data_IF_195689259752
#
_entry.id   IF_195689259752
#
_cell.length_a   1.000
_cell.length_b   1.000
_cell.length_c   1.000
_cell.angle_alpha   90.00
_cell.angle_beta   90.00
_cell.angle_gamma   90.00
#
_symmetry.space_group_name_H-M   'P 1'
#
loop_
_entity.id
_entity.type
_entity.pdbx_description
1 polymer ?
2 non-polymer ?
3 water ?
#
# COMPACT_ATOMS: atom_id res chain seq x y z
N UNK A 1 25.53 3.50 16.45
CA UNK A 1 24.13 3.97 16.64
C UNK A 1 23.28 2.90 17.31
N UNK A 2 23.17 1.69 16.74
CA UNK A 2 22.40 0.65 17.43
C UNK A 2 23.16 0.13 18.66
N UNK A 3 22.44 -0.12 19.75
CA UNK A 3 23.09 -0.67 20.98
C UNK A 3 23.78 -2.02 20.69
N UNK A 4 24.74 -2.41 21.53
CA UNK A 4 25.37 -3.73 21.47
C UNK A 4 24.34 -4.86 21.54
N UNK A 5 23.25 -4.67 22.30
CA UNK A 5 22.22 -5.71 22.48
C UNK A 5 21.37 -5.90 21.20
N UNK A 6 21.05 -4.81 20.52
CA UNK A 6 20.34 -4.89 19.22
C UNK A 6 21.23 -5.67 18.25
N UNK A 7 22.51 -5.33 18.22
CA UNK A 7 23.45 -6.03 17.33
C UNK A 7 23.54 -7.53 17.63
N UNK A 8 23.70 -7.91 18.92
CA UNK A 8 23.64 -9.31 19.34
C UNK A 8 22.38 -10.05 18.89
N UNK A 9 21.24 -9.42 19.10
CA UNK A 9 19.96 -9.98 18.69
C UNK A 9 19.91 -10.11 17.17
N UNK A 10 20.47 -9.13 16.44
CA UNK A 10 20.56 -9.24 14.99
C UNK A 10 21.46 -10.38 14.54
N UNK A 11 22.55 -10.63 15.28
CA UNK A 11 23.42 -11.75 14.95
C UNK A 11 22.65 -13.08 15.04
N UNK A 12 21.89 -13.21 16.11
CA UNK A 12 21.08 -14.40 16.36
C UNK A 12 20.05 -14.59 15.19
N UNK A 13 19.41 -13.49 14.82
CA UNK A 13 18.43 -13.44 13.69
C UNK A 13 19.06 -13.85 12.38
N UNK A 14 20.26 -13.36 12.10
CA UNK A 14 20.96 -13.69 10.88
C UNK A 14 21.29 -15.18 10.88
N UNK A 15 21.69 -15.71 12.03
CA UNK A 15 22.03 -17.12 12.08
C UNK A 15 20.82 -18.01 11.77
N UNK A 16 19.66 -17.61 12.32
CA UNK A 16 18.38 -18.25 12.09
C UNK A 16 18.06 -18.25 10.56
N UNK A 17 18.24 -17.11 9.92
CA UNK A 17 18.03 -17.01 8.47
C UNK A 17 18.92 -17.93 7.70
N UNK A 18 20.21 -17.93 8.05
CA UNK A 18 21.22 -18.74 7.36
C UNK A 18 20.97 -20.22 7.55
N UNK A 19 20.51 -20.59 8.75
CA UNK A 19 20.14 -21.97 9.00
C UNK A 19 18.99 -22.48 8.09
N UNK A 20 18.05 -21.59 7.78
CA UNK A 20 16.80 -21.94 7.09
C UNK A 20 17.05 -22.12 5.59
N UNK A 21 17.35 -23.34 5.17
CA UNK A 21 17.58 -23.62 3.74
C UNK A 21 16.25 -23.52 2.93
N UNK A 22 15.11 -23.73 3.59
CA UNK A 22 13.82 -23.75 2.86
C UNK A 22 13.26 -22.36 2.58
N UNK A 23 14.00 -21.35 3.04
CA UNK A 23 13.55 -19.98 2.99
C UNK A 23 13.92 -19.31 1.67
N UNK A 24 12.96 -18.76 0.97
CA UNK A 24 13.29 -18.05 -0.24
C UNK A 24 12.59 -16.69 -0.37
N UNK A 25 12.44 -16.01 0.76
CA UNK A 25 12.03 -14.61 0.79
C UNK A 25 13.10 -13.71 0.10
N UNK A 26 12.68 -12.54 -0.36
CA UNK A 26 13.62 -11.54 -0.83
C UNK A 26 14.59 -11.13 0.29
N UNK A 27 14.12 -11.18 1.54
CA UNK A 27 14.94 -10.88 2.73
C UNK A 27 16.17 -11.79 2.71
N UNK A 28 15.90 -13.08 2.66
CA UNK A 28 16.93 -14.08 2.64
C UNK A 28 17.90 -13.93 1.46
N UNK A 29 17.34 -13.65 0.29
CA UNK A 29 18.11 -13.48 -0.94
C UNK A 29 19.11 -12.31 -0.81
N UNK A 30 18.64 -11.18 -0.25
CA UNK A 30 19.46 -9.96 -0.33
C UNK A 30 20.19 -9.55 0.93
N UNK A 31 19.82 -10.15 2.07
CA UNK A 31 20.56 -9.97 3.32
C UNK A 31 21.77 -10.91 3.34
N UNK A 32 22.78 -10.50 2.58
CA UNK A 32 24.04 -11.25 2.51
C UNK A 32 24.83 -10.92 3.77
N UNK A 33 25.84 -11.72 4.06
CA UNK A 33 26.73 -11.45 5.18
C UNK A 33 27.31 -10.03 5.06
N UNK A 34 27.69 -9.63 3.86
CA UNK A 34 28.31 -8.33 3.57
C UNK A 34 27.34 -7.18 3.91
N UNK A 35 26.12 -7.32 3.43
CA UNK A 35 25.08 -6.31 3.64
C UNK A 35 24.67 -6.28 5.13
N UNK A 36 24.52 -7.47 5.73
CA UNK A 36 24.20 -7.56 7.15
C UNK A 36 25.24 -6.83 8.02
N UNK A 37 26.53 -7.10 7.79
CA UNK A 37 27.61 -6.46 8.55
C UNK A 37 27.64 -4.93 8.34
N UNK A 38 27.37 -4.48 7.13
CA UNK A 38 27.29 -3.08 6.80
C UNK A 38 26.13 -2.35 7.58
N UNK A 39 24.99 -3.02 7.67
CA UNK A 39 23.76 -2.41 8.20
C UNK A 39 23.41 -2.67 9.67
N UNK A 40 23.87 -3.81 10.23
CA UNK A 40 23.47 -4.20 11.59
C UNK A 40 23.64 -3.13 12.70
N UNK A 41 24.64 -2.25 12.55
CA UNK A 41 24.98 -1.24 13.59
C UNK A 41 24.25 0.09 13.44
N UNK A 42 23.41 0.23 12.41
CA UNK A 42 22.78 1.53 12.07
C UNK A 42 21.41 1.72 12.72
N UNK A 43 21.05 2.99 12.98
CA UNK A 43 19.78 3.29 13.63
C UNK A 43 19.30 4.63 13.10
N UNK A 44 18.02 4.71 12.75
CA UNK A 44 17.46 5.96 12.25
C UNK A 44 17.24 6.95 13.39
N UNK A 45 17.01 8.20 13.04
CA UNK A 45 16.77 9.27 13.99
C UNK A 45 15.54 8.97 14.82
N UNK A 46 14.57 8.29 14.24
CA UNK A 46 13.38 7.91 14.99
C UNK A 46 13.61 6.66 15.84
N UNK A 47 14.78 6.01 15.69
CA UNK A 47 15.13 4.92 16.57
C UNK A 47 14.97 3.52 15.96
N UNK A 48 14.64 3.44 14.68
CA UNK A 48 14.51 2.14 14.01
C UNK A 48 15.89 1.52 13.72
N UNK A 49 15.96 0.19 13.89
CA UNK A 49 17.16 -0.59 13.65
C UNK A 49 16.90 -1.55 12.51
N UNK A 50 17.92 -2.29 12.10
CA UNK A 50 17.68 -3.33 11.10
C UNK A 50 16.68 -4.39 11.58
N UNK A 51 16.55 -4.59 12.90
CA UNK A 51 15.59 -5.53 13.41
C UNK A 51 14.16 -5.13 13.08
N UNK A 52 13.87 -3.83 13.16
CA UNK A 52 12.56 -3.29 12.82
C UNK A 52 12.23 -3.40 11.32
N UNK A 53 13.24 -3.63 10.50
CA UNK A 53 13.07 -3.86 9.06
C UNK A 53 12.84 -5.37 8.82
N UNK A 54 13.67 -6.21 9.44
CA UNK A 54 13.71 -7.62 9.01
C UNK A 54 12.94 -8.63 9.89
N UNK A 55 12.46 -8.20 11.07
CA UNK A 55 11.94 -9.18 12.07
C UNK A 55 10.77 -10.03 11.55
N UNK A 56 9.83 -9.40 10.82
CA UNK A 56 8.73 -10.22 10.25
C UNK A 56 9.23 -11.38 9.34
N UNK A 57 10.24 -11.13 8.51
CA UNK A 57 10.81 -12.15 7.61
C UNK A 57 11.61 -13.21 8.36
N UNK A 58 12.16 -12.84 9.52
CA UNK A 58 12.89 -13.77 10.37
C UNK A 58 11.91 -14.68 11.13
N UNK A 59 10.78 -14.12 11.59
CA UNK A 59 9.76 -14.94 12.28
C UNK A 59 8.88 -15.77 11.34
N UNK A 60 8.58 -15.25 10.15
CA UNK A 60 7.75 -15.91 9.16
C UNK A 60 8.69 -16.21 8.02
N UNK A 61 9.36 -17.37 8.11
CA UNK A 61 10.42 -17.66 7.16
C UNK A 61 9.79 -17.88 5.78
N UNK A 62 8.51 -18.20 5.77
CA UNK A 62 7.78 -18.41 4.51
C UNK A 62 7.28 -17.11 3.84
N UNK A 63 7.75 -15.94 4.31
CA UNK A 63 7.40 -14.64 3.68
C UNK A 63 7.88 -14.58 2.24
N UNK A 64 7.13 -13.86 1.38
CA UNK A 64 7.59 -13.65 0.00
C UNK A 64 8.66 -12.59 0.02
N UNK A 65 8.39 -11.53 0.75
CA UNK A 65 9.25 -10.35 0.80
C UNK A 65 10.10 -10.40 2.10
N UNK A 66 9.43 -10.25 3.25
CA UNK A 66 10.07 -10.45 4.55
C UNK A 66 10.69 -9.23 5.20
N UNK A 67 10.47 -8.06 4.60
CA UNK A 67 10.92 -6.81 5.16
C UNK A 67 9.75 -5.84 5.09
N UNK A 68 9.80 -4.89 6.02
CA UNK A 68 8.91 -3.71 6.06
C UNK A 68 9.79 -2.52 6.36
N UNK A 69 9.31 -1.31 6.04
CA UNK A 69 10.01 -0.10 6.43
C UNK A 69 9.41 0.40 7.77
N UNK A 70 10.25 0.53 8.82
CA UNK A 70 9.74 1.03 10.11
C UNK A 70 9.63 2.55 10.20
N UNK A 71 10.20 3.28 9.24
CA UNK A 71 10.03 4.71 9.13
C UNK A 71 10.51 5.14 7.75
N UNK A 72 10.29 6.42 7.41
CA UNK A 72 10.67 6.96 6.09
C UNK A 72 12.18 6.86 5.87
N UNK A 73 12.95 7.16 6.92
CA UNK A 73 14.42 7.22 6.81
C UNK A 73 15.04 5.88 6.47
N UNK A 74 14.37 4.80 6.89
CA UNK A 74 14.84 3.43 6.66
C UNK A 74 15.15 3.16 5.20
N UNK A 75 14.36 3.76 4.31
CA UNK A 75 14.59 3.52 2.89
C UNK A 75 15.91 4.09 2.39
N UNK A 76 16.46 5.03 3.16
CA UNK A 76 17.76 5.61 2.86
C UNK A 76 18.80 4.84 3.68
N UNK A 77 18.59 4.71 4.99
CA UNK A 77 19.62 4.12 5.85
C UNK A 77 19.89 2.62 5.55
N UNK A 78 18.83 1.89 5.22
CA UNK A 78 18.96 0.45 4.97
C UNK A 78 18.77 0.11 3.49
N UNK A 79 19.10 1.09 2.63
CA UNK A 79 19.05 0.96 1.17
C UNK A 79 19.86 -0.21 0.64
N UNK A 80 20.99 -0.54 1.28
CA UNK A 80 21.83 -1.67 0.79
C UNK A 80 21.05 -3.00 0.79
N UNK A 81 20.08 -3.10 1.68
CA UNK A 81 19.16 -4.23 1.72
C UNK A 81 17.86 -3.93 0.94
N UNK A 82 17.27 -2.76 1.19
CA UNK A 82 15.94 -2.43 0.61
C UNK A 82 15.95 -2.22 -0.91
N UNK A 83 16.99 -1.59 -1.42
CA UNK A 83 17.05 -1.30 -2.87
C UNK A 83 17.05 -2.55 -3.74
N UNK A 84 17.93 -3.53 -3.44
CA UNK A 84 17.82 -4.70 -4.34
C UNK A 84 16.49 -5.47 -4.18
N UNK A 85 15.91 -5.48 -2.99
CA UNK A 85 14.56 -6.00 -2.79
C UNK A 85 13.47 -5.29 -3.64
N UNK A 86 13.45 -3.95 -3.61
CA UNK A 86 12.52 -3.16 -4.37
C UNK A 86 12.72 -3.48 -5.86
N UNK A 87 13.97 -3.49 -6.28
CA UNK A 87 14.31 -3.73 -7.67
C UNK A 87 13.92 -5.14 -8.16
N UNK A 88 14.10 -6.14 -7.29
CA UNK A 88 13.63 -7.50 -7.55
C UNK A 88 12.10 -7.55 -7.73
N UNK A 89 11.37 -7.04 -6.74
CA UNK A 89 9.92 -7.10 -6.74
C UNK A 89 9.29 -6.25 -7.87
N UNK A 90 9.74 -5.00 -8.03
CA UNK A 90 9.18 -4.11 -9.02
C UNK A 90 9.91 -4.31 -10.33
N UNK A 91 9.54 -5.36 -11.03
CA UNK A 91 10.29 -5.83 -12.19
C UNK A 91 10.42 -4.68 -13.19
N UNK A 92 11.62 -4.52 -13.72
CA UNK A 92 11.90 -3.43 -14.66
C UNK A 92 12.27 -2.10 -14.01
N UNK A 93 12.17 -2.02 -12.67
CA UNK A 93 12.70 -0.87 -11.92
C UNK A 93 14.18 -1.05 -11.61
N UNK A 94 15.02 -0.53 -12.52
CA UNK A 94 16.48 -0.57 -12.42
C UNK A 94 17.09 0.36 -11.35
N UNK A 95 18.35 0.11 -10.94
CA UNK A 95 19.15 1.03 -10.11
C UNK A 95 19.24 2.48 -10.64
N UNK A 96 19.42 2.66 -11.95
CA UNK A 96 19.46 3.99 -12.52
C UNK A 96 18.05 4.59 -12.67
N UNK A 97 17.02 3.83 -12.28
CA UNK A 97 15.62 4.26 -12.49
C UNK A 97 15.11 5.13 -11.34
N UNK A 98 14.08 5.91 -11.63
CA UNK A 98 13.55 6.85 -10.65
C UNK A 98 12.06 6.97 -10.86
N UNK A 99 11.31 7.08 -9.76
CA UNK A 99 9.91 7.48 -9.80
C UNK A 99 9.83 8.86 -10.49
N UNK A 100 8.94 8.99 -11.49
CA UNK A 100 8.70 10.31 -12.09
C UNK A 100 8.02 11.25 -11.12
N UNK A 101 7.99 12.55 -11.43
CA UNK A 101 7.23 13.47 -10.57
C UNK A 101 5.76 13.03 -10.44
N UNK A 102 5.15 13.39 -9.33
CA UNK A 102 3.72 13.19 -9.17
C UNK A 102 2.93 13.78 -10.33
N UNK A 103 2.02 12.99 -10.91
CA UNK A 103 1.22 13.45 -12.06
C UNK A 103 0.04 12.51 -12.25
N UNK A 104 -1.14 13.01 -11.96
CA UNK A 104 -2.37 12.25 -12.18
C UNK A 104 -2.90 12.43 -13.60
N UNK A 105 -2.32 13.39 -14.36
CA UNK A 105 -2.51 13.52 -15.80
C UNK A 105 -3.82 14.18 -16.20
N UNK A 106 -4.16 13.99 -17.47
CA UNK A 106 -5.37 14.55 -18.03
C UNK A 106 -6.53 13.61 -17.78
N UNK A 107 -7.40 14.02 -16.84
CA UNK A 107 -8.49 13.22 -16.39
C UNK A 107 -9.53 12.85 -17.44
N UNK A 108 -9.64 13.66 -18.48
CA UNK A 108 -10.65 13.45 -19.50
C UNK A 108 -10.15 12.47 -20.60
N UNK A 109 -8.97 11.89 -20.38
CA UNK A 109 -8.51 10.76 -21.19
C UNK A 109 -8.97 9.43 -20.53
N UNK A 110 -9.54 9.52 -19.30
CA UNK A 110 -10.11 8.36 -18.65
C UNK A 110 -11.56 8.30 -19.11
N UNK A 111 -12.06 7.07 -19.25
CA UNK A 111 -13.37 6.83 -19.82
C UNK A 111 -14.18 5.80 -19.01
N UNK A 112 -15.46 5.69 -19.33
CA UNK A 112 -16.26 4.54 -18.93
C UNK A 112 -15.84 3.42 -19.89
N UNK A 113 -15.17 2.42 -19.36
CA UNK A 113 -14.60 1.35 -20.20
C UNK A 113 -15.65 0.33 -20.63
N UNK A 114 -16.85 0.43 -20.06
CA UNK A 114 -17.92 -0.51 -20.38
C UNK A 114 -19.23 0.27 -20.53
N UNK A 115 -19.35 1.08 -21.61
CA UNK A 115 -20.53 1.92 -21.76
C UNK A 115 -21.82 1.11 -22.06
N UNK A 116 -21.68 -0.18 -22.42
CA UNK A 116 -22.85 -1.02 -22.69
C UNK A 116 -23.32 -1.76 -21.43
N UNK A 117 -22.55 -1.67 -20.36
CA UNK A 117 -22.93 -2.30 -19.08
C UNK A 117 -22.95 -3.82 -19.10
N UNK A 118 -22.06 -4.43 -19.88
CA UNK A 118 -22.06 -5.90 -20.07
C UNK A 118 -21.01 -6.68 -19.26
N UNK A 119 -19.94 -6.01 -18.83
CA UNK A 119 -18.81 -6.72 -18.22
C UNK A 119 -18.40 -6.23 -16.83
N UNK A 120 -18.25 -4.92 -16.66
CA UNK A 120 -17.63 -4.40 -15.42
C UNK A 120 -18.65 -4.13 -14.32
N UNK A 121 -18.54 -4.89 -13.24
CA UNK A 121 -19.41 -4.76 -12.05
C UNK A 121 -19.10 -3.47 -11.24
N UNK A 122 -17.82 -3.19 -11.03
CA UNK A 122 -17.42 -2.01 -10.30
C UNK A 122 -15.96 -1.75 -10.54
N UNK A 123 -15.54 -0.56 -10.18
CA UNK A 123 -14.23 -0.05 -10.49
C UNK A 123 -13.72 0.59 -9.20
N UNK A 124 -12.43 0.44 -8.92
CA UNK A 124 -11.87 0.85 -7.65
C UNK A 124 -10.46 1.35 -7.92
N UNK A 125 -10.11 2.45 -7.27
CA UNK A 125 -8.71 2.88 -7.26
C UNK A 125 -8.32 3.14 -5.80
N UNK A 126 -7.24 2.49 -5.35
CA UNK A 126 -6.72 2.59 -3.99
C UNK A 126 -5.32 3.15 -4.05
N UNK A 127 -4.95 3.95 -3.05
CA UNK A 127 -3.58 4.45 -2.89
C UNK A 127 -3.28 4.44 -1.39
N UNK A 128 -2.04 4.68 -0.99
CA UNK A 128 -1.75 4.72 0.46
C UNK A 128 -0.77 5.87 0.66
N UNK A 129 -0.64 6.33 1.91
CA UNK A 129 0.25 7.44 2.24
C UNK A 129 0.78 7.20 3.64
N UNK A 130 2.03 7.60 3.87
CA UNK A 130 2.58 7.77 5.20
C UNK A 130 2.64 9.28 5.48
N UNK A 131 2.43 9.70 6.73
CA UNK A 131 2.46 11.11 7.07
C UNK A 131 3.89 11.47 7.46
N UNK A 132 4.35 12.59 6.91
CA UNK A 132 5.66 13.15 7.16
C UNK A 132 5.83 13.41 8.66
N UNK A 133 6.97 12.99 9.22
CA UNK A 133 7.30 13.27 10.63
C UNK A 133 6.84 12.23 11.62
N UNK A 134 6.27 11.12 11.15
CA UNK A 134 5.85 10.03 12.06
C UNK A 134 6.56 8.77 11.63
N UNK A 135 6.96 7.91 12.61
CA UNK A 135 7.46 6.58 12.27
C UNK A 135 6.34 5.77 11.62
N UNK A 136 6.70 4.68 10.96
CA UNK A 136 5.65 3.81 10.44
C UNK A 136 5.24 2.88 11.59
N UNK A 137 4.28 1.99 11.34
CA UNK A 137 3.73 1.13 12.42
C UNK A 137 4.68 0.48 13.37
N UNK A 138 5.75 -0.20 12.87
CA UNK A 138 6.59 -0.95 13.80
C UNK A 138 7.15 -0.10 14.93
N UNK A 139 7.19 1.23 14.75
CA UNK A 139 7.82 2.10 15.73
C UNK A 139 6.95 3.23 16.26
N UNK A 140 5.64 3.20 15.97
CA UNK A 140 4.75 4.27 16.48
C UNK A 140 4.48 4.09 17.98
N UNK A 141 4.50 5.19 18.73
CA UNK A 141 4.06 5.16 20.13
C UNK A 141 2.57 5.39 20.17
N UNK A 142 1.96 5.02 21.30
CA UNK A 142 0.51 5.14 21.49
C UNK A 142 0.04 6.59 21.28
N UNK A 143 0.79 7.55 21.86
CA UNK A 143 0.48 8.98 21.71
C UNK A 143 0.49 9.42 20.25
N UNK A 144 1.42 8.85 19.49
CA UNK A 144 1.53 9.16 18.06
C UNK A 144 0.37 8.59 17.23
N UNK A 145 -0.08 7.36 17.56
CA UNK A 145 -1.34 6.80 17.02
C UNK A 145 -2.53 7.78 17.21
N UNK A 146 -2.67 8.27 18.42
CA UNK A 146 -3.75 9.17 18.82
C UNK A 146 -3.68 10.53 18.13
N UNK A 147 -2.50 11.14 18.14
CA UNK A 147 -2.29 12.44 17.48
C UNK A 147 -2.55 12.37 15.99
N UNK A 148 -1.98 11.36 15.36
CA UNK A 148 -2.17 11.20 13.94
C UNK A 148 -3.65 11.01 13.56
N UNK A 149 -4.37 10.20 14.33
CA UNK A 149 -5.78 9.94 14.08
C UNK A 149 -6.61 11.23 14.23
N UNK A 150 -6.32 11.99 15.28
CA UNK A 150 -6.94 13.31 15.47
C UNK A 150 -6.71 14.29 14.29
N UNK A 151 -5.47 14.39 13.82
CA UNK A 151 -5.15 15.26 12.68
C UNK A 151 -5.89 14.79 11.45
N UNK A 152 -5.85 13.50 11.20
CA UNK A 152 -6.53 12.95 10.04
C UNK A 152 -8.05 13.10 10.09
N UNK A 153 -8.65 12.73 11.22
CA UNK A 153 -10.09 12.79 11.45
C UNK A 153 -10.62 14.20 11.16
N UNK A 154 -9.90 15.20 11.69
CA UNK A 154 -10.13 16.62 11.41
C UNK A 154 -10.31 16.96 9.95
N UNK A 155 -9.33 16.60 9.11
CA UNK A 155 -9.46 16.78 7.68
C UNK A 155 -10.66 16.05 7.12
N UNK A 156 -10.87 14.80 7.54
CA UNK A 156 -11.88 13.98 6.88
C UNK A 156 -13.28 14.51 7.22
N UNK A 157 -13.43 14.95 8.46
CA UNK A 157 -14.70 15.49 8.91
C UNK A 157 -14.97 16.89 8.30
N UNK A 158 -13.92 17.54 7.81
CA UNK A 158 -14.03 18.82 7.09
C UNK A 158 -14.62 18.60 5.70
N UNK A 159 -14.65 17.35 5.22
CA UNK A 159 -15.04 17.13 3.83
C UNK A 159 -16.51 17.48 3.60
N UNK A 160 -16.79 18.01 2.41
CA UNK A 160 -18.14 18.44 2.09
C UNK A 160 -18.45 17.91 0.72
N UNK A 161 -19.66 18.19 0.22
CA UNK A 161 -20.00 17.77 -1.13
C UNK A 161 -20.08 16.26 -1.18
N UNK A 162 -19.66 15.68 -2.29
CA UNK A 162 -19.70 14.24 -2.53
C UNK A 162 -18.86 13.45 -1.49
N UNK A 163 -17.93 14.14 -0.86
CA UNK A 163 -17.01 13.54 0.11
C UNK A 163 -17.53 13.57 1.56
N UNK A 164 -18.64 14.28 1.79
CA UNK A 164 -19.24 14.41 3.13
C UNK A 164 -19.50 13.01 3.66
N UNK A 165 -19.17 12.79 4.93
CA UNK A 165 -19.36 11.48 5.52
C UNK A 165 -19.01 11.43 6.99
N UNK A 166 -18.71 10.24 7.48
CA UNK A 166 -18.53 10.01 8.93
C UNK A 166 -17.25 9.26 9.23
N UNK A 167 -16.61 9.65 10.31
CA UNK A 167 -15.45 8.95 10.78
C UNK A 167 -15.88 8.01 11.92
N UNK A 168 -15.43 6.75 11.85
CA UNK A 168 -15.73 5.74 12.86
C UNK A 168 -14.43 5.25 13.49
N UNK A 169 -14.09 5.73 14.72
CA UNK A 169 -12.91 5.13 15.32
C UNK A 169 -13.19 3.64 15.71
N UNK A 170 -12.17 2.78 15.61
CA UNK A 170 -12.26 1.44 16.14
C UNK A 170 -12.35 1.49 17.68
N UNK A 171 -11.70 2.50 18.27
CA UNK A 171 -11.75 2.71 19.74
C UNK A 171 -13.14 3.20 20.12
N UNK A 172 -13.87 2.33 20.81
CA UNK A 172 -15.25 2.55 21.27
C UNK A 172 -16.27 2.21 20.20
N UNK A 173 -15.85 1.53 19.14
CA UNK A 173 -16.77 1.24 18.04
C UNK A 173 -17.82 0.26 18.53
N UNK A 174 -19.10 0.54 18.30
CA UNK A 174 -20.13 -0.36 18.84
C UNK A 174 -20.33 -1.60 17.97
N UNK A 175 -21.01 -2.61 18.53
CA UNK A 175 -21.39 -3.80 17.76
C UNK A 175 -22.20 -3.44 16.51
N UNK A 176 -23.19 -2.57 16.69
CA UNK A 176 -23.98 -2.01 15.57
C UNK A 176 -23.15 -1.48 14.41
N UNK A 177 -22.16 -0.65 14.72
CA UNK A 177 -21.27 -0.10 13.73
C UNK A 177 -20.40 -1.19 13.10
N UNK A 178 -19.99 -2.14 13.92
CA UNK A 178 -19.14 -3.22 13.38
C UNK A 178 -19.93 -3.95 12.29
N UNK A 179 -21.15 -4.37 12.66
CA UNK A 179 -22.04 -5.11 11.77
C UNK A 179 -22.30 -4.33 10.51
N UNK A 180 -22.61 -3.04 10.65
CA UNK A 180 -22.89 -2.21 9.51
C UNK A 180 -21.67 -2.09 8.58
N UNK A 181 -20.48 -1.91 9.15
CA UNK A 181 -19.27 -1.74 8.32
C UNK A 181 -18.87 -3.09 7.65
N UNK A 182 -19.05 -4.18 8.37
CA UNK A 182 -18.80 -5.54 7.83
C UNK A 182 -19.69 -5.75 6.60
N UNK A 183 -20.96 -5.34 6.72
CA UNK A 183 -21.92 -5.39 5.61
C UNK A 183 -21.50 -4.60 4.37
N UNK A 184 -20.88 -3.44 4.59
CA UNK A 184 -20.30 -2.63 3.56
C UNK A 184 -18.92 -3.15 3.09
N UNK A 185 -18.37 -4.17 3.74
CA UNK A 185 -16.98 -4.63 3.47
C UNK A 185 -15.96 -3.52 3.77
N UNK A 186 -16.28 -2.68 4.76
CA UNK A 186 -15.48 -1.50 5.13
C UNK A 186 -14.65 -1.72 6.42
N UNK A 187 -14.94 -2.80 7.18
CA UNK A 187 -14.30 -3.04 8.49
C UNK A 187 -12.91 -3.67 8.30
N UNK A 188 -11.94 -3.27 9.11
CA UNK A 188 -10.71 -4.02 9.25
C UNK A 188 -10.53 -4.32 10.70
N UNK A 189 -9.58 -5.21 10.99
CA UNK A 189 -9.29 -5.64 12.36
C UNK A 189 -7.79 -5.82 12.43
N UNK A 190 -7.27 -6.38 13.52
CA UNK A 190 -5.81 -6.42 13.69
C UNK A 190 -5.14 -7.31 12.60
N UNK A 191 -3.89 -7.02 12.27
CA UNK A 191 -3.20 -7.69 11.18
C UNK A 191 -2.87 -9.14 11.41
N UNK A 192 -2.52 -9.78 10.30
CA UNK A 192 -2.15 -11.22 10.25
C UNK A 192 -0.74 -11.41 10.86
N UNK A 193 -0.25 -12.65 10.85
CA UNK A 193 1.06 -12.96 11.47
C UNK A 193 2.24 -12.20 10.85
N UNK A 194 2.16 -11.83 9.58
CA UNK A 194 3.19 -11.05 8.90
C UNK A 194 3.24 -9.63 9.52
N UNK A 195 2.07 -9.04 9.74
CA UNK A 195 1.98 -7.72 10.36
C UNK A 195 2.33 -7.79 11.85
N UNK A 196 1.81 -8.81 12.52
CA UNK A 196 2.05 -8.97 13.98
C UNK A 196 3.57 -9.12 14.22
N UNK A 197 4.24 -9.94 13.40
CA UNK A 197 5.67 -10.18 13.63
C UNK A 197 6.47 -8.93 13.23
N UNK A 198 5.88 -8.05 12.43
CA UNK A 198 6.45 -6.75 12.13
C UNK A 198 6.18 -5.71 13.24
N UNK A 199 5.43 -6.09 14.28
CA UNK A 199 5.01 -5.15 15.32
C UNK A 199 4.24 -4.00 14.76
N UNK A 200 3.42 -4.32 13.74
CA UNK A 200 2.69 -3.30 13.00
C UNK A 200 1.34 -2.99 13.64
N UNK A 201 0.90 -3.82 14.60
CA UNK A 201 -0.46 -3.76 15.19
C UNK A 201 -0.50 -3.52 16.71
N UNK A 202 0.46 -2.76 17.24
CA UNK A 202 0.60 -2.56 18.69
C UNK A 202 -0.44 -1.51 19.12
N UNK A 203 -0.81 -1.56 20.40
CA UNK A 203 -1.78 -0.65 21.02
C UNK A 203 -3.14 -0.74 20.38
N UNK A 204 -3.49 -1.89 19.82
CA UNK A 204 -4.77 -2.05 19.12
C UNK A 204 -5.94 -1.83 20.08
N UNK A 205 -6.99 -1.09 19.65
CA UNK A 205 -7.22 -0.45 18.35
C UNK A 205 -6.89 1.06 18.36
N UNK A 206 -6.08 1.52 19.32
CA UNK A 206 -5.74 2.97 19.42
C UNK A 206 -5.29 3.62 18.13
N UNK A 207 -5.94 4.72 17.78
CA UNK A 207 -5.57 5.46 16.55
C UNK A 207 -6.02 4.82 15.24
N UNK A 208 -6.84 3.77 15.32
CA UNK A 208 -7.34 3.14 14.10
C UNK A 208 -8.75 3.62 13.87
N UNK A 209 -9.11 3.85 12.61
CA UNK A 209 -10.47 4.21 12.34
C UNK A 209 -10.76 4.14 10.84
N UNK A 210 -12.03 4.34 10.51
CA UNK A 210 -12.56 4.14 9.16
C UNK A 210 -13.43 5.37 8.88
N UNK A 211 -13.27 5.92 7.69
CA UNK A 211 -14.11 6.99 7.20
C UNK A 211 -14.70 6.55 5.87
N UNK A 212 -15.98 6.82 5.66
CA UNK A 212 -16.52 6.70 4.31
C UNK A 212 -17.50 7.84 4.07
N UNK A 213 -17.68 8.22 2.80
CA UNK A 213 -18.67 9.23 2.44
C UNK A 213 -20.09 8.64 2.42
N UNK A 214 -21.11 9.49 2.36
CA UNK A 214 -22.53 9.02 2.50
C UNK A 214 -22.88 8.12 1.32
N UNK A 215 -22.35 8.48 0.15
CA UNK A 215 -22.54 7.71 -1.06
C UNK A 215 -21.83 6.35 -1.04
N UNK A 216 -20.85 6.15 -0.14
CA UNK A 216 -20.08 4.90 -0.09
C UNK A 216 -19.25 4.67 -1.38
N UNK A 217 -18.66 5.73 -1.89
CA UNK A 217 -17.86 5.68 -3.09
C UNK A 217 -16.45 6.14 -2.70
N UNK A 218 -16.22 6.32 -1.39
CA UNK A 218 -14.93 6.80 -0.87
C UNK A 218 -14.76 6.26 0.54
N UNK A 219 -13.59 5.69 0.80
CA UNK A 219 -13.30 4.96 2.03
C UNK A 219 -11.85 5.27 2.42
N UNK A 220 -11.63 5.54 3.71
CA UNK A 220 -10.28 5.69 4.24
C UNK A 220 -10.10 4.77 5.44
N UNK A 221 -8.97 4.04 5.47
CA UNK A 221 -8.58 3.31 6.68
C UNK A 221 -7.39 4.03 7.25
N UNK A 222 -7.44 4.31 8.55
CA UNK A 222 -6.40 5.01 9.27
C UNK A 222 -5.68 4.00 10.17
N UNK A 223 -4.38 3.86 9.94
CA UNK A 223 -3.52 3.01 10.79
C UNK A 223 -3.78 1.52 10.72
N UNK A 224 -4.22 1.06 9.54
CA UNK A 224 -4.42 -0.38 9.30
C UNK A 224 -3.17 -1.20 8.89
N UNK A 225 -2.35 -0.66 8.02
CA UNK A 225 -1.06 -1.23 7.58
C UNK A 225 -0.19 -0.02 7.31
N UNK A 226 -0.70 0.89 6.46
CA UNK A 226 -0.14 2.23 6.34
C UNK A 226 -0.89 3.24 7.20
N UNK A 227 -0.31 4.42 7.38
CA UNK A 227 -0.99 5.46 8.12
C UNK A 227 -2.35 5.69 7.48
N UNK A 228 -2.37 5.78 6.13
CA UNK A 228 -3.58 5.95 5.39
C UNK A 228 -3.69 5.01 4.21
N UNK A 229 -4.86 4.40 4.06
CA UNK A 229 -5.18 3.68 2.82
C UNK A 229 -6.44 4.38 2.36
N UNK A 230 -6.46 4.86 1.11
CA UNK A 230 -7.50 5.76 0.62
C UNK A 230 -8.06 5.17 -0.66
N UNK A 231 -9.38 4.94 -0.69
CA UNK A 231 -9.97 4.18 -1.76
C UNK A 231 -11.16 4.95 -2.32
N UNK A 232 -11.22 5.02 -3.67
CA UNK A 232 -12.42 5.44 -4.35
C UNK A 232 -12.99 4.27 -5.17
N UNK A 233 -14.29 4.17 -5.22
CA UNK A 233 -14.94 3.06 -5.90
C UNK A 233 -16.41 3.36 -6.24
N UNK A 234 -16.92 2.70 -7.28
CA UNK A 234 -18.34 2.73 -7.62
C UNK A 234 -18.71 1.55 -8.51
N UNK A 235 -20.02 1.31 -8.63
CA UNK A 235 -20.54 0.32 -9.56
C UNK A 235 -20.33 0.83 -10.99
N UNK A 236 -20.17 -0.12 -11.90
CA UNK A 236 -19.99 0.19 -13.31
C UNK A 236 -18.52 0.49 -13.62
N UNK A 237 -18.27 1.03 -14.81
CA UNK A 237 -16.92 1.12 -15.33
C UNK A 237 -16.33 2.51 -15.52
N UNK A 238 -16.88 3.53 -14.87
CA UNK A 238 -16.39 4.91 -15.08
C UNK A 238 -15.13 5.23 -14.28
N UNK A 239 -14.01 4.89 -14.89
CA UNK A 239 -12.71 5.05 -14.28
C UNK A 239 -12.37 6.52 -14.05
N UNK A 240 -12.79 7.38 -15.00
CA UNK A 240 -12.68 8.84 -14.87
C UNK A 240 -13.22 9.32 -13.52
N UNK A 241 -14.50 9.05 -13.29
CA UNK A 241 -15.20 9.44 -12.04
C UNK A 241 -14.54 8.88 -10.82
N UNK A 242 -14.14 7.61 -10.88
CA UNK A 242 -13.54 6.93 -9.73
C UNK A 242 -12.19 7.60 -9.40
N UNK A 243 -11.35 7.78 -10.41
CA UNK A 243 -10.01 8.29 -10.18
C UNK A 243 -10.04 9.80 -9.86
N UNK A 244 -10.89 10.56 -10.55
CA UNK A 244 -11.09 12.00 -10.26
C UNK A 244 -11.42 12.27 -8.79
N UNK A 245 -12.32 11.45 -8.23
CA UNK A 245 -12.76 11.53 -6.84
C UNK A 245 -11.57 11.24 -5.90
N UNK A 246 -10.79 10.20 -6.23
CA UNK A 246 -9.60 9.89 -5.45
C UNK A 246 -8.61 11.08 -5.40
N UNK A 247 -8.29 11.63 -6.57
CA UNK A 247 -7.38 12.77 -6.67
C UNK A 247 -7.88 13.94 -5.82
N UNK A 248 -9.15 14.26 -5.96
CA UNK A 248 -9.77 15.32 -5.16
C UNK A 248 -9.61 15.04 -3.67
N UNK A 249 -10.02 13.84 -3.23
CA UNK A 249 -10.05 13.51 -1.82
C UNK A 249 -8.65 13.51 -1.19
N UNK A 250 -7.66 12.98 -1.92
CA UNK A 250 -6.30 12.96 -1.41
C UNK A 250 -5.78 14.41 -1.23
N UNK A 251 -6.09 15.29 -2.19
CA UNK A 251 -5.70 16.71 -2.11
C UNK A 251 -6.30 17.40 -0.87
N UNK A 252 -7.57 17.14 -0.58
CA UNK A 252 -8.20 17.66 0.66
C UNK A 252 -7.44 17.24 1.91
N UNK A 253 -7.11 15.94 2.03
CA UNK A 253 -6.34 15.47 3.19
C UNK A 253 -4.99 16.21 3.28
N UNK A 254 -4.35 16.39 2.13
CA UNK A 254 -3.00 16.92 2.07
C UNK A 254 -2.97 18.43 2.36
N UNK A 255 -4.11 19.10 2.30
CA UNK A 255 -4.17 20.52 2.69
C UNK A 255 -3.53 20.78 4.07
N UNK A 256 -3.77 19.88 5.01
CA UNK A 256 -3.24 19.98 6.35
C UNK A 256 -2.28 18.88 6.75
N UNK A 257 -2.37 17.73 6.12
CA UNK A 257 -1.54 16.61 6.53
C UNK A 257 -0.53 16.29 5.40
N UNK A 258 0.75 16.56 5.62
CA UNK A 258 1.73 16.36 4.54
C UNK A 258 2.20 14.90 4.51
N UNK A 259 2.52 14.43 3.32
CA UNK A 259 2.84 13.01 3.17
C UNK A 259 4.33 12.85 2.97
N UNK A 260 4.79 11.63 3.17
CA UNK A 260 6.18 11.31 3.05
C UNK A 260 6.45 10.83 1.59
N UNK A 261 7.25 11.60 0.87
CA UNK A 261 7.57 11.24 -0.54
C UNK A 261 9.09 11.26 -0.75
N UNK A 262 9.60 10.23 -1.42
CA UNK A 262 11.00 10.22 -1.78
C UNK A 262 11.15 10.56 -3.29
N UNK A 263 12.19 11.29 -3.66
CA UNK A 263 12.42 11.64 -5.08
C UNK A 263 12.65 10.44 -6.00
N UNK A 264 13.33 9.43 -5.47
CA UNK A 264 13.53 8.22 -6.22
C UNK A 264 12.40 7.18 -6.07
N UNK A 265 11.85 7.02 -4.86
CA UNK A 265 10.88 5.94 -4.62
C UNK A 265 9.42 6.40 -4.65
N UNK A 266 9.19 7.69 -4.91
CA UNK A 266 7.84 8.24 -4.70
C UNK A 266 7.33 8.12 -3.26
N UNK A 267 6.03 7.84 -3.11
CA UNK A 267 5.40 7.78 -1.77
C UNK A 267 5.88 6.58 -0.98
N UNK A 268 6.43 6.86 0.20
CA UNK A 268 7.02 5.82 1.06
C UNK A 268 5.93 5.12 1.89
N UNK A 269 5.99 3.80 1.84
CA UNK A 269 4.97 2.98 2.42
C UNK A 269 5.61 1.95 3.34
N UNK A 270 4.78 1.37 4.18
CA UNK A 270 5.22 0.39 5.19
C UNK A 270 5.76 -0.90 4.50
N UNK A 271 5.02 -1.39 3.51
CA UNK A 271 5.47 -2.50 2.67
C UNK A 271 6.10 -1.96 1.37
N UNK A 272 7.36 -2.36 1.07
CA UNK A 272 7.97 -1.90 -0.21
C UNK A 272 7.21 -2.31 -1.49
N UNK A 273 6.25 -3.24 -1.43
CA UNK A 273 5.50 -3.61 -2.61
C UNK A 273 4.53 -2.47 -3.02
N UNK A 274 4.32 -1.54 -2.11
CA UNK A 274 3.39 -0.39 -2.33
C UNK A 274 4.05 0.93 -2.68
N UNK A 275 5.33 0.95 -3.03
CA UNK A 275 6.03 2.22 -3.22
C UNK A 275 5.59 2.98 -4.48
N UNK A 276 6.10 4.20 -4.67
CA UNK A 276 6.04 4.90 -6.00
C UNK A 276 4.72 5.63 -6.18
N UNK A 277 3.82 5.06 -7.00
CA UNK A 277 2.43 5.59 -7.04
C UNK A 277 1.52 5.14 -5.90
N UNK A 278 1.81 3.94 -5.34
CA UNK A 278 1.01 3.21 -4.31
C UNK A 278 -0.30 2.72 -4.91
N UNK A 279 -0.49 2.93 -6.21
CA UNK A 279 -1.82 2.78 -6.79
C UNK A 279 -2.14 1.32 -7.13
N UNK A 280 -3.32 0.88 -6.72
CA UNK A 280 -3.89 -0.35 -7.22
C UNK A 280 -5.23 0.01 -7.81
N UNK A 281 -5.29 0.01 -9.15
CA UNK A 281 -6.53 0.32 -9.88
C UNK A 281 -7.12 -0.98 -10.36
N UNK A 282 -8.39 -1.23 -10.05
CA UNK A 282 -8.99 -2.51 -10.43
C UNK A 282 -10.43 -2.40 -10.86
N UNK A 283 -10.85 -3.44 -11.58
CA UNK A 283 -12.26 -3.67 -11.89
C UNK A 283 -12.64 -5.08 -11.40
N UNK A 284 -13.89 -5.24 -11.04
CA UNK A 284 -14.49 -6.56 -10.87
C UNK A 284 -15.20 -6.78 -12.18
N UNK A 285 -14.76 -7.76 -12.95
CA UNK A 285 -15.20 -7.89 -14.32
C UNK A 285 -15.67 -9.33 -14.62
N UNK A 286 -16.80 -9.42 -15.31
CA UNK A 286 -17.31 -10.70 -15.88
C UNK A 286 -16.73 -10.96 -17.27
N UNK A 287 -15.86 -11.96 -17.40
CA UNK A 287 -15.36 -12.37 -18.73
C UNK A 287 -15.59 -13.87 -19.09
N UNK A 288 -16.83 -14.22 -19.51
CA UNK A 288 -17.09 -15.56 -20.07
C UNK A 288 -16.90 -15.63 -21.61
N UNK A 294 -7.56 -20.62 -24.80
CA UNK A 294 -7.80 -21.38 -23.57
C UNK A 294 -8.05 -20.38 -22.44
N UNK A 295 -7.13 -20.33 -21.47
CA UNK A 295 -7.01 -19.18 -20.59
C UNK A 295 -6.05 -18.19 -21.26
N UNK A 296 -6.37 -17.84 -22.52
CA UNK A 296 -5.75 -16.70 -23.21
C UNK A 296 -6.17 -15.41 -22.52
N UNK A 297 -6.54 -15.55 -21.24
CA UNK A 297 -6.86 -14.46 -20.35
C UNK A 297 -5.54 -13.94 -19.79
N UNK A 298 -4.71 -14.88 -19.33
CA UNK A 298 -3.38 -14.58 -18.79
C UNK A 298 -2.42 -14.17 -19.92
N UNK A 299 -2.77 -14.49 -21.15
CA UNK A 299 -2.02 -14.01 -22.31
C UNK A 299 -2.21 -12.49 -22.46
N UNK A 300 -3.46 -12.06 -22.69
CA UNK A 300 -3.78 -10.64 -22.81
C UNK A 300 -3.33 -9.85 -21.57
N UNK A 301 -3.68 -10.37 -20.38
CA UNK A 301 -3.42 -9.69 -19.11
C UNK A 301 -1.95 -9.35 -18.95
N UNK A 302 -1.10 -10.34 -19.20
CA UNK A 302 0.36 -10.17 -19.15
C UNK A 302 0.87 -9.14 -20.17
N UNK A 303 0.29 -9.12 -21.37
CA UNK A 303 0.72 -8.16 -22.40
C UNK A 303 0.48 -6.72 -21.94
N UNK A 304 -0.59 -6.53 -21.16
CA UNK A 304 -1.01 -5.20 -20.74
C UNK A 304 -0.69 -4.92 -19.28
N UNK A 305 0.28 -5.67 -18.76
CA UNK A 305 0.76 -5.58 -17.36
C UNK A 305 -0.37 -5.61 -16.33
N UNK A 306 -1.33 -6.50 -16.52
CA UNK A 306 -2.44 -6.64 -15.58
C UNK A 306 -2.41 -7.94 -14.78
N UNK A 307 -2.82 -7.85 -13.51
CA UNK A 307 -2.98 -9.00 -12.61
C UNK A 307 -4.42 -9.47 -12.64
N UNK A 308 -4.62 -10.78 -12.87
CA UNK A 308 -5.95 -11.40 -12.77
C UNK A 308 -6.01 -12.24 -11.48
N UNK A 309 -6.86 -11.82 -10.53
CA UNK A 309 -7.16 -12.58 -9.29
C UNK A 309 -8.67 -12.71 -9.15
N UNK A 321 -17.49 -16.71 -15.11
CA UNK A 321 -16.25 -16.30 -14.46
C UNK A 321 -16.21 -14.79 -14.18
N UNK A 322 -15.95 -14.46 -12.93
CA UNK A 322 -15.87 -13.07 -12.45
C UNK A 322 -14.47 -12.83 -11.86
N UNK A 323 -13.76 -11.86 -12.41
CA UNK A 323 -12.37 -11.64 -12.01
C UNK A 323 -12.18 -10.28 -11.41
N UNK A 324 -11.13 -10.17 -10.61
CA UNK A 324 -10.63 -8.92 -10.14
C UNK A 324 -9.34 -8.67 -10.90
N UNK A 325 -9.32 -7.63 -11.72
CA UNK A 325 -8.16 -7.32 -12.58
C UNK A 325 -7.56 -5.94 -12.27
N UNK A 326 -6.25 -5.89 -12.06
CA UNK A 326 -5.60 -4.66 -11.65
C UNK A 326 -4.24 -4.45 -12.33
N UNK A 327 -3.74 -3.21 -12.27
CA UNK A 327 -2.38 -2.89 -12.74
C UNK A 327 -1.32 -3.64 -11.89
N UNK A 328 -0.37 -4.29 -12.55
CA UNK A 328 0.85 -4.83 -11.91
C UNK A 328 1.86 -3.77 -11.47
N UNK A 329 2.05 -2.75 -12.28
CA UNK A 329 3.13 -1.78 -12.00
C UNK A 329 2.67 -0.67 -11.06
N UNK A 330 3.49 -0.34 -10.05
CA UNK A 330 3.21 0.80 -9.13
C UNK A 330 4.36 1.78 -9.07
N UNK A 331 5.57 1.32 -9.37
CA UNK A 331 6.77 2.15 -9.20
C UNK A 331 7.54 2.30 -10.53
N UNK A 332 8.04 3.49 -10.81
CA UNK A 332 8.72 3.75 -12.08
C UNK A 332 7.77 4.26 -13.15
N UNK A 333 6.53 4.57 -12.82
CA UNK A 333 5.62 5.22 -13.79
C UNK A 333 4.77 6.19 -12.96
N UNK A 334 4.21 7.23 -13.58
CA UNK A 334 3.33 8.18 -12.86
C UNK A 334 2.00 7.57 -12.43
N UNK A 335 1.31 8.25 -11.50
CA UNK A 335 -0.05 7.93 -11.13
C UNK A 335 -0.93 7.81 -12.42
N UNK A 336 -0.82 8.78 -13.30
CA UNK A 336 -1.58 8.74 -14.53
C UNK A 336 -1.29 7.43 -15.30
N UNK A 337 -0.02 7.15 -15.51
CA UNK A 337 0.38 6.00 -16.31
C UNK A 337 -0.10 4.70 -15.71
N UNK A 338 -0.05 4.58 -14.38
CA UNK A 338 -0.53 3.40 -13.66
C UNK A 338 -2.03 3.16 -13.91
N UNK A 339 -2.86 4.20 -13.75
CA UNK A 339 -4.32 4.03 -13.91
C UNK A 339 -4.61 3.83 -15.40
N UNK A 340 -3.83 4.53 -16.24
CA UNK A 340 -3.99 4.40 -17.68
C UNK A 340 -3.60 3.01 -18.21
N UNK A 341 -2.62 2.36 -17.59
CA UNK A 341 -2.29 0.98 -17.96
C UNK A 341 -3.47 0.03 -17.69
N UNK A 342 -4.16 0.26 -16.57
CA UNK A 342 -5.35 -0.52 -16.22
C UNK A 342 -6.47 -0.27 -17.23
N UNK A 343 -6.72 1.00 -17.51
CA UNK A 343 -7.67 1.33 -18.58
C UNK A 343 -7.43 0.63 -19.92
N UNK A 344 -6.19 0.75 -20.45
CA UNK A 344 -5.81 0.16 -21.72
C UNK A 344 -5.99 -1.38 -21.65
N UNK A 345 -5.52 -1.99 -20.56
CA UNK A 345 -5.61 -3.45 -20.37
C UNK A 345 -7.05 -3.95 -20.43
N UNK A 346 -7.92 -3.31 -19.64
CA UNK A 346 -9.34 -3.64 -19.56
C UNK A 346 -10.05 -3.45 -20.90
N UNK A 347 -9.82 -2.33 -21.59
CA UNK A 347 -10.40 -2.13 -22.90
C UNK A 347 -10.01 -3.26 -23.86
N UNK A 348 -8.76 -3.70 -23.75
CA UNK A 348 -8.22 -4.76 -24.60
C UNK A 348 -8.72 -6.16 -24.20
N UNK A 349 -8.91 -6.39 -22.90
CA UNK A 349 -9.63 -7.56 -22.41
C UNK A 349 -11.05 -7.62 -22.94
N UNK A 350 -11.79 -6.50 -22.86
CA UNK A 350 -13.15 -6.44 -23.40
C UNK A 350 -13.17 -6.67 -24.93
N UNK A 351 -12.16 -6.17 -25.64
CA UNK A 351 -12.07 -6.41 -27.07
C UNK A 351 -11.78 -7.88 -27.35
N UNK A 352 -10.89 -8.48 -26.55
CA UNK A 352 -10.57 -9.91 -26.68
C UNK A 352 -11.81 -10.78 -26.44
N UNK A 353 -12.54 -10.45 -25.38
CA UNK A 353 -13.81 -11.09 -25.01
C UNK A 353 -14.87 -11.06 -26.09
N UNK A 354 -14.92 -9.99 -26.88
CA UNK A 354 -15.96 -9.86 -27.90
C UNK A 354 -15.61 -10.40 -29.30
N UNK A 355 -14.44 -11.02 -29.44
CA UNK A 355 -13.98 -11.54 -30.73
C UNK A 355 -14.65 -12.87 -31.06
#
# INVERSE_FOLDING_TARGET
>A
MASAEVVSKLEAAFAKLQNASDCHSLLKKYLTKEVFDQLKGKQTKMGATLMDVIQSGVENLDSGIGVYAPDAESYTLFAALLDPIIEDYHKGFKPSDKQPPKDSGDLNTFIDVDPDKKYVISTRVRCGRSLEGYPFNPCLKKQQYEEMESRVKGQLESMSGELRGKYYPLTGMTKETQKQLIDDHFLFKEGDRFLQAAHACKFWPTGRGIYHNDAKTFLVWVNEEDHLRIISMQKGGNLKEVFGRLVTAVGVIEEKVKFSRDDRLGFLTFCPTNLGTTIRASVHIKLPKLGADRKKLEEVAAKYNLQVRGTAGEHSDSPDGVYDISNKRRLGLSEYEAVKEMQDGILELIKAEESAR
#
